data_IF_701510631822
#
_entry.id   IF_701510631822
#
_cell.length_a   1.000
_cell.length_b   1.000
_cell.length_c   1.000
_cell.angle_alpha   90.00
_cell.angle_beta   90.00
_cell.angle_gamma   90.00
#
_symmetry.space_group_name_H-M   'P 1'
#
loop_
_entity.id
_entity.type
_entity.pdbx_description
1 polymer ?
#
# COMPACT_ATOMS: atom_id res chain seq x y z
N UNK A 1 -12.54 8.62 -8.01
CA UNK A 1 -14.20 8.91 -8.32
C UNK A 1 -14.91 10.04 -8.34
N UNK A 2 -14.76 11.02 -7.03
CA UNK A 2 -15.61 12.52 -7.68
C UNK A 2 -15.25 13.27 -8.59
N UNK A 3 -13.76 13.17 -8.72
CA UNK A 3 -13.02 13.90 -10.05
C UNK A 3 -13.71 13.04 -11.05
N UNK A 4 -13.40 11.72 -11.29
CA UNK A 4 -13.86 11.32 -12.60
C UNK A 4 -15.08 10.82 -13.04
N UNK A 5 -16.13 11.11 -12.05
CA UNK A 5 -17.34 11.62 -12.31
C UNK A 5 -17.71 12.85 -12.50
N UNK A 6 -17.33 13.79 -12.09
CA UNK A 6 -17.82 15.00 -12.67
C UNK A 6 -16.84 16.13 -13.56
N UNK A 7 -15.94 15.64 -13.63
CA UNK A 7 -14.59 16.42 -13.75
C UNK A 7 -13.84 17.63 -13.59
N UNK A 8 -14.78 18.33 -11.92
CA UNK A 8 -14.74 19.24 -11.66
C UNK A 8 -12.78 19.52 -10.99
N UNK A 9 -12.11 19.83 -11.43
CA UNK A 9 -10.65 20.41 -11.56
C UNK A 9 -10.47 20.96 -9.75
N UNK A 10 -11.37 21.24 -8.96
CA UNK A 10 -11.72 21.80 -8.00
C UNK A 10 -11.39 20.60 -6.72
N UNK A 11 -12.03 19.78 -7.28
CA UNK A 11 -11.64 18.23 -6.06
C UNK A 11 -9.82 17.87 -6.76
N UNK A 12 -9.24 17.93 -7.53
CA UNK A 12 -8.04 17.17 -7.92
C UNK A 12 -7.31 17.86 -7.21
N UNK A 13 -7.48 19.86 -7.52
CA UNK A 13 -6.79 21.00 -6.50
C UNK A 13 -6.98 20.53 -4.36
N UNK A 14 -8.40 20.67 -4.19
CA UNK A 14 -8.20 19.87 -2.96
C UNK A 14 -7.40 18.94 -2.53
N UNK A 15 -7.44 17.61 -3.44
CA UNK A 15 -6.59 16.62 -2.93
C UNK A 15 -5.01 16.64 -3.32
N UNK A 16 -4.92 17.61 -3.97
CA UNK A 16 -3.55 17.83 -4.43
C UNK A 16 -2.94 18.86 -2.95
N UNK A 17 -3.64 19.59 -2.55
CA UNK A 17 -3.80 20.22 -1.05
C UNK A 17 -4.06 19.29 0.40
N UNK A 18 -4.90 18.48 0.32
CA UNK A 18 -4.55 17.67 1.36
C UNK A 18 -3.52 16.33 1.60
N UNK A 19 -3.06 16.52 0.16
CA UNK A 19 -1.41 15.08 -0.33
C UNK A 19 -0.62 16.21 0.74
N UNK A 20 -0.25 17.36 0.15
CA UNK A 20 0.51 17.98 0.82
C UNK A 20 0.85 17.83 2.25
N UNK A 21 -0.62 18.39 2.59
CA UNK A 21 -0.02 18.43 4.42
C UNK A 21 -0.08 16.95 4.86
N UNK A 22 -0.79 16.01 4.30
CA UNK A 22 0.31 14.64 4.51
C UNK A 22 1.36 14.43 4.51
N UNK A 23 2.22 14.44 3.57
CA UNK A 23 3.78 14.55 3.29
C UNK A 23 4.24 15.61 4.07
N UNK A 24 3.68 16.89 4.44
CA UNK A 24 4.46 17.66 5.51
C UNK A 24 4.37 16.53 7.32
N UNK A 25 3.62 16.01 7.36
CA UNK A 25 3.71 15.28 8.55
C UNK A 25 4.46 14.09 8.03
N UNK A 26 5.11 13.83 7.15
CA UNK A 26 6.24 12.59 6.78
C UNK A 26 8.14 12.87 6.98
N UNK A 27 8.50 12.02 7.53
CA UNK A 27 9.71 12.36 7.27
C UNK A 27 10.49 10.92 6.54
N UNK A 28 11.59 11.43 5.59
CA UNK A 28 12.73 10.48 4.94
C UNK A 28 13.41 9.48 6.50
N UNK A 29 13.49 8.39 5.79
CA UNK A 29 14.46 7.58 7.08
C UNK A 29 15.31 7.83 6.53
N UNK A 30 16.72 8.32 7.64
CA UNK A 30 18.22 8.56 6.78
C UNK A 30 18.87 6.80 6.45
N UNK A 31 18.58 6.09 7.03
CA UNK A 31 18.96 4.76 7.12
C UNK A 31 17.67 3.86 5.88
N UNK A 32 18.28 4.20 4.16
CA UNK A 32 17.11 3.46 3.44
C UNK A 32 16.49 4.45 2.77
N UNK A 33 16.47 5.47 2.50
CA UNK A 33 14.96 6.86 2.41
C UNK A 33 14.14 6.29 1.57
N UNK A 34 13.36 5.53 2.76
CA UNK A 34 11.98 5.00 3.11
C UNK A 34 10.99 6.28 3.64
N UNK A 35 10.02 6.92 3.08
CA UNK A 35 9.02 7.84 3.75
C UNK A 35 8.29 7.21 4.95
N UNK A 36 7.88 8.07 5.77
CA UNK A 36 7.15 7.30 6.92
C UNK A 36 6.44 8.61 7.50
N UNK A 37 5.29 7.91 7.84
CA UNK A 37 4.52 9.36 8.82
C UNK A 37 5.19 9.85 10.38
N UNK A 38 5.69 10.39 10.50
CA UNK A 38 6.52 11.02 11.80
C UNK A 38 5.27 11.37 12.87
N UNK A 39 5.03 10.36 13.96
CA UNK A 39 4.27 11.15 15.15
C UNK A 39 4.82 11.60 16.52
N UNK A 40 6.40 11.74 15.67
CA UNK A 40 6.86 12.55 17.04
C UNK A 40 7.79 11.26 17.84
N UNK A 41 7.09 10.31 18.10
CA UNK A 41 7.67 9.21 19.13
C UNK A 41 8.11 8.18 18.46
N UNK A 42 7.47 7.93 17.31
CA UNK A 42 8.09 6.53 16.38
C UNK A 42 7.32 7.43 14.99
N UNK A 43 8.14 6.40 13.87
CA UNK A 43 7.56 6.46 12.12
C UNK A 43 6.76 5.41 11.97
N UNK A 44 5.96 5.28 11.11
CA UNK A 44 4.59 4.55 10.22
C UNK A 44 5.05 4.09 8.72
N UNK A 45 5.39 3.16 8.48
CA UNK A 45 5.18 2.99 6.86
C UNK A 45 3.70 2.47 6.77
N UNK A 46 3.18 1.93 7.64
CA UNK A 46 1.80 1.61 7.17
C UNK A 46 0.94 1.91 6.60
N UNK A 47 -0.01 0.80 6.41
CA UNK A 47 -1.23 0.94 5.11
C UNK A 47 -2.09 2.04 6.34
N UNK A 48 -2.48 2.03 7.25
CA UNK A 48 -3.76 2.40 8.01
C UNK A 48 -3.41 3.92 8.45
N UNK A 49 -2.14 3.93 9.37
CA UNK A 49 -1.96 5.53 9.62
C UNK A 49 -0.30 6.05 9.44
N UNK A 50 -0.24 5.34 8.23
CA UNK A 50 1.14 5.66 7.30
C UNK A 50 1.52 5.86 6.60
N UNK A 51 2.66 5.78 5.71
CA UNK A 51 2.95 6.77 3.97
C UNK A 51 2.50 5.77 3.47
N UNK A 52 2.24 4.34 3.60
CA UNK A 52 1.66 3.75 2.46
C UNK A 52 0.66 3.99 2.00
N UNK A 53 -0.46 4.34 3.22
CA UNK A 53 -1.74 4.60 2.68
C UNK A 53 -1.58 5.76 1.69
N UNK A 54 -1.09 6.87 1.98
CA UNK A 54 -0.34 8.11 0.96
C UNK A 54 -0.36 7.95 0.11
N UNK A 55 0.36 6.82 -0.18
CA UNK A 55 1.31 6.28 -1.34
C UNK A 55 0.19 5.60 -2.35
N UNK A 56 -1.19 4.84 -1.90
CA UNK A 56 -2.39 4.51 -2.31
C UNK A 56 -3.00 5.61 -2.98
N UNK A 57 -3.09 6.78 -2.76
CA UNK A 57 -3.72 7.95 -2.80
C UNK A 57 -3.12 8.30 -3.49
N UNK A 58 -1.36 9.10 -3.39
CA UNK A 58 -0.49 9.33 -4.38
C UNK A 58 -0.24 8.83 -5.75
N UNK A 59 -0.46 7.35 -5.68
CA UNK A 59 -0.68 6.68 -7.36
C UNK A 59 -1.92 7.03 -7.81
N UNK A 60 -2.96 7.38 -7.53
CA UNK A 60 -4.67 7.67 -7.91
C UNK A 60 -4.25 9.00 -8.48
N UNK A 61 -3.51 9.97 -7.68
CA UNK A 61 -3.99 11.34 -7.87
C UNK A 61 -2.29 11.80 -9.04
N UNK A 62 -1.01 11.29 -9.10
CA UNK A 62 -0.84 10.88 -10.53
C UNK A 62 -1.08 10.18 -11.84
N UNK A 63 -1.92 9.28 -11.92
CA UNK A 63 -2.94 9.02 -12.59
C UNK A 63 -3.36 10.00 -13.45
N UNK A 64 -3.83 11.37 -13.15
CA UNK A 64 -4.99 12.26 -13.69
C UNK A 64 -3.64 13.60 -13.49
N UNK A 65 -3.03 14.09 -12.73
CA UNK A 65 -1.96 14.93 -13.16
C UNK A 65 -0.72 14.86 -12.58
N UNK A 66 0.47 15.25 -13.08
CA UNK A 66 1.95 14.96 -13.08
C UNK A 66 1.84 15.97 -12.10
N UNK A 67 2.91 15.23 -11.01
CA UNK A 67 3.54 16.11 -10.33
C UNK A 67 5.11 15.95 -9.33
N UNK A 68 5.97 16.32 -9.64
CA UNK A 68 7.22 15.62 -9.06
C UNK A 68 7.42 15.38 -7.59
N UNK A 69 6.80 16.50 -7.11
CA UNK A 69 7.19 16.22 -5.42
C UNK A 69 6.23 14.90 -4.81
N UNK A 70 5.02 14.78 -5.40
CA UNK A 70 4.26 13.47 -5.56
C UNK A 70 5.06 12.23 -6.21
N UNK A 71 5.73 12.28 -7.62
CA UNK A 71 6.52 11.02 -7.74
C UNK A 71 7.66 10.73 -6.99
N UNK A 72 8.32 11.82 -6.31
CA UNK A 72 9.27 11.94 -5.50
C UNK A 72 9.03 11.33 -3.77
N UNK A 73 7.97 11.36 -3.38
CA UNK A 73 7.13 10.92 -2.40
C UNK A 73 6.62 9.35 -2.32
N UNK A 74 6.20 9.07 -3.66
CA UNK A 74 5.86 7.67 -4.35
C UNK A 74 7.21 6.79 -3.91
N UNK A 75 8.00 6.87 -4.96
CA UNK A 75 9.10 6.29 -4.86
C UNK A 75 10.14 6.23 -3.23
N UNK A 76 9.82 6.89 -2.33
CA UNK A 76 10.22 6.75 -1.29
C UNK A 76 9.34 6.15 -0.39
N UNK A 77 8.33 6.48 -1.06
CA UNK A 77 7.02 5.04 0.21
C UNK A 77 6.79 3.64 -0.42
N UNK A 78 7.23 3.49 -1.39
CA UNK A 78 7.67 2.36 -2.09
C UNK A 78 9.11 1.85 -1.73
N UNK A 79 10.16 2.19 -0.97
CA UNK A 79 11.06 2.20 -0.58
C UNK A 79 10.72 1.70 0.69
N UNK A 80 10.12 2.43 1.67
CA UNK A 80 9.54 1.79 2.86
C UNK A 80 8.99 0.58 2.97
N UNK A 81 7.71 0.32 1.57
CA UNK A 81 7.12 -0.48 1.32
C UNK A 81 7.71 -1.96 1.17
N UNK A 82 9.27 -1.46 0.52
CA UNK A 82 10.05 -3.03 0.61
C UNK A 82 10.97 -3.43 1.48
N UNK A 83 10.53 -2.43 2.94
CA UNK A 83 11.44 -3.26 4.34
C UNK A 83 11.63 -4.97 3.76
N UNK A 84 12.50 -5.73 4.53
CA UNK A 84 12.77 -6.24 5.13
C UNK A 84 12.35 -7.02 6.04
N UNK A 85 11.95 -6.00 6.84
CA UNK A 85 11.46 -6.42 8.28
C UNK A 85 9.52 -5.10 8.46
N UNK A 86 8.59 -6.10 9.10
CA UNK A 86 7.53 -5.36 9.67
C UNK A 86 7.35 -6.38 10.97
N UNK A 87 7.07 -5.76 12.48
CA UNK A 87 6.02 -6.48 13.14
C UNK A 87 5.39 -7.36 13.19
N UNK A 88 4.26 -7.14 12.77
CA UNK A 88 2.95 -7.91 12.63
C UNK A 88 2.50 -7.70 11.07
N UNK A 89 1.92 -8.96 10.85
CA UNK A 89 1.09 -9.10 9.62
C UNK A 89 -0.15 -8.42 8.96
N UNK A 90 -0.56 -7.87 9.53
CA UNK A 90 -2.06 -7.21 9.18
C UNK A 90 -2.10 -6.40 8.40
N UNK A 91 -3.51 -6.14 7.94
CA UNK A 91 -4.01 -5.14 6.57
C UNK A 91 -3.31 -3.52 7.20
N UNK A 92 -3.83 -3.19 7.94
CA UNK A 92 -3.39 -1.94 8.52
C UNK A 92 -1.91 -1.36 8.52
N UNK A 93 -1.65 -2.53 9.63
CA UNK A 93 -0.45 -2.45 10.44
C UNK A 93 0.31 -2.99 10.21
N UNK A 94 0.76 -3.45 9.43
CA UNK A 94 1.71 -4.66 8.91
C UNK A 94 1.97 -5.00 7.67
N UNK A 95 2.91 -6.39 7.32
CA UNK A 95 3.32 -6.66 5.97
C UNK A 95 2.03 -7.09 4.76
N UNK A 96 1.20 -7.29 5.41
CA UNK A 96 -0.23 -7.54 4.10
C UNK A 96 -0.88 -6.56 3.54
N UNK A 97 -0.27 -4.88 4.26
CA UNK A 97 -0.57 -3.81 3.69
C UNK A 97 0.21 -3.41 2.77
N UNK A 98 1.18 -3.69 3.13
CA UNK A 98 2.28 -3.41 1.83
C UNK A 98 2.38 -4.16 0.70
N UNK A 99 1.95 -5.50 0.59
CA UNK A 99 1.59 -6.34 -0.05
C UNK A 99 0.61 -5.40 -1.19
N UNK A 100 -1.06 -4.96 -0.58
CA UNK A 100 -1.60 -4.50 -0.91
C UNK A 100 -1.19 -3.25 -1.36
N UNK A 101 -0.10 -2.41 -1.14
CA UNK A 101 -0.02 -0.93 -1.60
C UNK A 101 1.05 -1.52 -2.90
N UNK A 102 2.29 -2.60 -2.84
CA UNK A 102 3.07 -2.88 -3.98
C UNK A 102 2.23 -3.72 -5.25
N UNK A 103 1.02 -4.30 -5.03
CA UNK A 103 0.71 -5.27 -6.25
C UNK A 103 -0.43 -4.06 -6.70
N UNK A 104 -0.89 -3.04 -6.10
CA UNK A 104 -1.57 -2.22 -6.97
C UNK A 104 -0.78 -1.02 -7.52
N UNK A 105 0.03 -0.72 -7.07
CA UNK A 105 0.82 0.15 -7.59
C UNK A 105 1.81 0.45 -9.17
N UNK A 106 1.55 1.40 -9.88
CA UNK A 106 2.00 1.69 -10.78
C UNK A 106 3.66 2.59 -10.87
N UNK A 107 3.89 2.51 -10.09
CA UNK A 107 5.28 3.22 -9.78
C UNK A 107 6.52 2.46 -10.44
N UNK A 108 7.76 2.42 -11.11
CA UNK A 108 8.71 1.97 -12.08
C UNK A 108 9.59 1.12 -10.75
N UNK A 109 9.43 1.54 -9.69
CA UNK A 109 10.23 0.67 -8.17
C UNK A 109 9.18 -0.51 -7.68
N UNK A 110 7.86 -0.59 -7.92
CA UNK A 110 7.07 -1.38 -7.18
C UNK A 110 6.78 -3.11 -8.50
N UNK A 111 8.21 -3.60 -8.29
CA UNK A 111 8.30 -4.99 -9.08
C UNK A 111 7.70 -5.92 -8.93
N UNK A 112 7.73 -7.13 -9.80
CA UNK A 112 6.97 -8.29 -9.35
C UNK A 112 7.60 -9.23 -8.30
N UNK A 113 8.78 -9.22 -8.54
CA UNK A 113 10.08 -9.51 -7.43
C UNK A 113 9.91 -8.74 -6.26
N UNK A 114 9.61 -7.91 -5.63
CA UNK A 114 9.61 -7.23 -3.84
C UNK A 114 8.61 -7.38 -3.67
N UNK A 115 7.05 -7.56 -5.20
CA UNK A 115 5.68 -8.14 -4.22
C UNK A 115 5.48 -9.44 -3.76
N UNK A 116 6.91 -10.77 -4.48
CA UNK A 116 6.94 -11.20 -4.22
C UNK A 116 7.76 -12.02 -3.16
N UNK A 117 8.76 -11.36 -2.72
CA UNK A 117 9.69 -11.07 -1.67
C UNK A 117 8.53 -10.69 -0.66
N UNK A 118 7.78 -9.65 -0.72
CA UNK A 118 6.70 -9.05 0.76
C UNK A 118 6.26 -10.47 0.89
N UNK A 119 5.34 -10.98 -0.38
CA UNK A 119 4.41 -12.17 0.04
C UNK A 119 5.02 -13.99 0.50
N UNK A 120 6.30 -13.82 0.19
CA UNK A 120 6.95 -14.55 0.74
C UNK A 120 7.35 -14.48 2.25
N UNK A 121 7.77 -12.82 2.51
CA UNK A 121 8.48 -12.57 3.98
C UNK A 121 6.73 -13.15 4.66
N UNK A 122 5.69 -13.10 4.79
CA UNK A 122 4.07 -12.91 4.80
C UNK A 122 4.12 -14.42 5.64
N UNK A 123 4.64 -15.09 4.96
CA UNK A 123 4.99 -16.82 5.53
C UNK A 123 5.65 -16.64 7.24
N UNK A 124 6.12 -16.20 7.42
CA UNK A 124 6.90 -15.93 8.97
C UNK A 124 5.82 -15.52 10.23
N UNK A 125 4.67 -14.97 10.00
CA UNK A 125 3.94 -14.82 10.51
C UNK A 125 2.68 -15.96 10.84
N UNK A 126 2.75 -16.88 9.68
CA UNK A 126 1.81 -18.20 8.97
C UNK A 126 1.75 -19.14 10.96
N UNK A 127 0.41 -19.74 10.87
CA UNK A 127 0.27 -20.57 11.95
C UNK A 127 -0.65 -21.52 11.65
N UNK A 128 -0.57 -22.82 11.90
CA UNK A 128 -1.83 -23.54 11.62
C UNK A 128 -2.43 -23.60 12.83
N UNK A 129 -3.93 -23.10 12.30
CA UNK A 129 -5.15 -23.23 13.48
C UNK A 129 -6.18 -23.96 12.57
N UNK A 130 -6.91 -25.14 13.42
CA UNK A 130 -7.55 -26.02 12.99
C UNK A 130 -7.41 -26.24 11.56
N UNK A 131 -6.26 -26.56 11.27
CA UNK A 131 -5.40 -27.34 10.14
C UNK A 131 -6.12 -26.00 8.58
N UNK A 132 -6.53 -25.19 8.76
CA UNK A 132 -6.05 -23.64 8.16
C UNK A 132 -5.19 -22.69 8.61
N UNK A 133 -4.65 -21.84 7.58
CA UNK A 133 -3.73 -21.00 7.19
C UNK A 133 -4.04 -19.81 8.71
N UNK A 134 -3.82 -19.39 9.68
CA UNK A 134 -4.32 -18.49 10.68
C UNK A 134 -2.45 -17.08 10.80
N UNK A 135 -3.80 -15.91 11.10
CA UNK A 135 -2.55 -14.82 11.11
C UNK A 135 -2.84 -14.07 12.65
N UNK A 136 -1.46 -14.17 13.37
CA UNK A 136 -2.66 -13.45 14.78
C UNK A 136 -2.04 -12.26 14.48
N UNK A 137 -3.50 -11.15 15.40
CA UNK A 137 -3.32 -9.67 15.49
C UNK A 137 -2.59 -8.70 15.53
N UNK A 138 -3.39 -8.03 16.58
CA UNK A 138 -2.47 -6.78 16.98
C UNK A 138 -1.35 -7.13 18.06
N UNK A 139 -0.52 -6.94 17.97
CA UNK A 139 0.54 -7.06 18.86
C UNK A 139 0.84 -8.56 18.91
N UNK A 140 0.74 -9.56 17.94
CA UNK A 140 0.60 -10.24 18.08
C UNK A 140 0.74 -11.46 19.29
N UNK A 141 -0.21 -10.75 19.50
CA UNK A 141 -0.78 -11.65 21.18
C UNK A 141 -1.66 -12.83 21.47
N UNK A 142 -2.22 -12.66 20.09
CA UNK A 142 -3.68 -13.58 19.57
C UNK A 142 -3.82 -14.04 18.62
N UNK A 143 -4.74 -14.81 18.09
CA UNK A 143 -5.13 -14.94 16.53
C UNK A 143 -5.94 -14.30 16.03
N UNK A 144 -6.53 -13.51 15.32
CA UNK A 144 -7.74 -12.69 14.98
C UNK A 144 -7.65 -13.16 13.43
N UNK A 145 -9.01 -13.17 13.23
CA UNK A 145 -9.42 -13.29 11.51
C UNK A 145 -10.76 -12.18 11.04
N UNK A 146 -10.22 -10.84 11.91
CA UNK A 146 -10.91 -9.34 11.33
C UNK A 146 -10.03 -9.06 9.97
N UNK A 147 -10.29 -7.92 9.68
CA UNK A 147 -10.09 -7.30 8.58
C UNK A 147 -9.07 -6.40 8.86
N UNK A 148 -8.39 -5.69 9.64
CA UNK A 148 -7.75 -4.78 10.01
C UNK A 148 -6.42 -5.36 10.12
N UNK A 149 -6.44 -6.33 11.27
CA UNK A 149 -5.22 -6.25 11.97
C UNK A 149 -5.16 -8.44 11.75
N UNK A 150 -6.20 -9.18 11.54
CA UNK A 150 -6.11 -10.67 11.09
C UNK A 150 -5.84 -11.04 9.82
N UNK A 151 -6.20 -12.79 9.82
CA UNK A 151 -5.93 -13.42 8.45
C UNK A 151 -7.00 -12.79 7.36
N UNK A 152 -8.15 -12.30 7.48
CA UNK A 152 -9.28 -12.03 6.57
C UNK A 152 -8.51 -10.37 6.04
N UNK A 153 -7.39 -9.39 6.79
CA UNK A 153 -6.81 -8.90 5.85
C UNK A 153 -5.64 -9.23 5.33
N UNK A 154 -4.81 -10.35 5.67
CA UNK A 154 -3.94 -10.88 4.84
C UNK A 154 -4.75 -11.29 3.95
N UNK A 155 -5.50 -12.52 3.82
CA UNK A 155 -6.20 -13.26 2.59
C UNK A 155 -6.73 -11.75 1.53
N UNK A 156 -7.31 -10.68 1.82
CA UNK A 156 -7.41 -9.66 0.69
C UNK A 156 -5.87 -9.61 0.32
N UNK A 157 -5.09 -8.70 0.91
CA UNK A 157 -4.13 -8.78 0.36
C UNK A 157 -3.18 -9.76 -0.81
N UNK A 158 -3.12 -11.31 -0.38
CA UNK A 158 -3.44 -12.01 -1.00
C UNK A 158 -3.55 -12.32 -2.17
N UNK A 159 -5.22 -12.45 -2.26
CA UNK A 159 -6.24 -12.09 -3.58
C UNK A 159 -6.02 -11.32 -4.00
N UNK A 160 -5.36 -9.76 -3.98
CA UNK A 160 -5.02 -8.67 -4.72
C UNK A 160 -3.89 -8.65 -5.01
N UNK A 161 -2.93 -9.81 -4.36
CA UNK A 161 -1.46 -9.51 -5.06
C UNK A 161 -1.39 -11.16 -5.96
N UNK A 162 -2.05 -12.47 -5.99
CA UNK A 162 -1.88 -13.18 -6.64
C UNK A 162 -3.12 -13.86 -7.59
N UNK A 163 -4.29 -13.06 -7.43
CA UNK A 163 -5.27 -13.24 -8.58
C UNK A 163 -6.32 -11.46 -8.54
N UNK A 164 -5.50 -11.42 -9.71
CA UNK A 164 -6.01 -9.77 -10.30
C UNK A 164 -7.44 -10.17 -10.69
N UNK A 165 -8.11 -11.46 -11.22
CA UNK A 165 -9.40 -11.75 -11.52
C UNK A 165 -10.46 -11.41 -10.48
N UNK A 166 -10.33 -11.10 -9.07
CA UNK A 166 -11.05 -11.84 -7.66
C UNK A 166 -11.13 -10.66 -7.59
N UNK A 167 -11.10 -9.23 -8.18
CA UNK A 167 -11.43 -7.88 -7.87
C UNK A 167 -11.00 -7.47 -6.96
N UNK A 168 -10.46 -8.25 -5.62
CA UNK A 168 -9.80 -8.20 -4.54
C UNK A 168 -9.43 -7.01 -4.03
N UNK A 169 -9.65 -5.92 -3.48
CA UNK A 169 -8.92 -4.65 -2.84
C UNK A 169 -10.54 -4.04 -1.69
N UNK A 170 -9.30 -2.43 -1.40
CA UNK A 170 -10.19 -1.91 -0.65
C UNK A 170 -11.20 -1.29 -1.39
N UNK A 171 -12.50 -0.97 -0.79
CA UNK A 171 -13.75 -0.20 -1.21
C UNK A 171 -13.35 0.70 -1.74
N UNK A 172 -13.51 1.86 -2.63
CA UNK A 172 -13.07 3.22 -3.02
C UNK A 172 -11.67 3.56 -3.55
N UNK A 173 -11.36 2.58 -3.29
CA UNK A 173 -9.84 2.48 -4.05
C UNK A 173 -9.64 1.21 -5.17
N UNK A 174 -9.82 1.54 -6.55
CA UNK A 174 -9.91 0.39 -7.08
C UNK A 174 -8.29 0.29 -7.77
N UNK A 175 -7.32 -0.46 -8.25
CA UNK A 175 -6.26 -0.54 -8.94
C UNK A 175 -6.12 0.39 -9.71
N UNK A 176 -5.65 1.67 -10.45
CA UNK A 176 -5.26 2.66 -11.27
C UNK A 176 -4.84 1.62 -12.75
N UNK A 177 -5.76 2.18 -13.43
CA UNK A 177 -5.51 1.43 -15.24
C UNK A 177 -3.82 1.69 -15.06
N UNK A 178 -3.05 0.25 -15.88
CA UNK A 178 -2.09 0.56 -16.08
C UNK A 178 -2.57 0.68 -17.10
N UNK A 179 -1.33 1.25 -17.71
CA UNK A 179 -0.97 2.17 -19.50
C UNK A 179 -1.33 0.63 -20.03
N UNK A 180 -2.08 0.92 -21.08
CA UNK A 180 -1.96 -0.61 -21.76
C UNK A 180 -0.94 -0.50 -22.58
N UNK A 181 -0.02 -1.41 -22.66
CA UNK A 181 1.15 -1.96 -23.32
C UNK A 181 0.25 -1.80 -25.21
N UNK A 182 0.22 -1.12 -25.88
CA UNK A 182 -0.53 -1.40 -27.23
C UNK A 182 0.73 -1.83 -27.33
N UNK A 183 0.18 -3.07 -27.86
CA UNK A 183 1.09 -4.49 -28.86
C UNK A 183 1.01 -3.63 -29.96
N UNK A 184 2.67 -2.70 -30.28
CA UNK A 184 2.79 -2.98 -31.69
C UNK A 184 2.57 -4.32 -32.33
N UNK A 185 1.58 -3.77 -33.37
CA UNK A 185 1.03 -4.47 -34.56
C UNK A 185 2.53 -4.54 -35.63
N UNK A 186 2.88 -5.91 -35.34
CA UNK A 186 3.41 -6.27 -36.62
C UNK A 186 2.56 -6.14 -38.32
#
# INVERSE_FOLDING_TARGET
WQYEWTGERALLDAAATALRRDLEQCVVQPSGGGLEVDEGWRTLPYLGDGSAGIGMVLDEYLAHAPDEEFSRARDAVLTAATSRFYAQPGLFQGRAGMILHLSRSTAPGATPQRLAEQVGALGWYAMAYQGQLAFPGHQMMRLSMDLATGTAGCLLALAAALDAGTGAGLPFLPPPARPSQTRLRD
#
